data_IF_507817513650
#
_entry.id   IF_507817513650
#
_cell.length_a   1.000
_cell.length_b   1.000
_cell.length_c   1.000
_cell.angle_alpha   90.00
_cell.angle_beta   90.00
_cell.angle_gamma   90.00
#
_symmetry.space_group_name_H-M   'P 1'
#
loop_
_entity.id
_entity.type
_entity.pdbx_description
1 polymer ?
#
# COMPACT_ATOMS: atom_id res chain seq x y z
N UNK A 1 27.03 0.58 25.50
CA UNK A 1 27.86 0.97 27.06
C UNK A 1 26.20 0.83 27.80
N UNK A 2 25.77 -0.48 28.73
CA UNK A 2 24.82 -0.79 29.53
C UNK A 2 25.28 0.07 30.92
N UNK A 3 24.85 1.30 30.47
CA UNK A 3 25.04 1.87 32.78
C UNK A 3 25.62 1.23 33.81
N UNK A 4 26.46 1.13 34.47
CA UNK A 4 26.18 0.27 35.48
C UNK A 4 25.57 1.01 36.21
N UNK A 5 24.41 0.40 37.18
CA UNK A 5 23.81 1.17 38.11
C UNK A 5 22.55 1.23 38.23
N UNK A 6 21.39 0.91 36.82
CA UNK A 6 19.94 1.04 36.80
C UNK A 6 19.38 -0.60 37.37
N UNK A 7 18.73 -0.39 38.18
CA UNK A 7 17.96 -1.65 38.92
C UNK A 7 17.14 -1.85 37.75
N UNK A 8 17.03 -2.35 36.50
CA UNK A 8 15.96 -2.45 36.04
C UNK A 8 15.05 -3.73 37.08
N UNK A 9 14.02 -3.23 37.66
CA UNK A 9 12.95 -3.80 38.12
C UNK A 9 12.29 -4.74 36.97
N UNK A 10 12.36 -5.98 36.57
CA UNK A 10 11.67 -7.00 35.34
C UNK A 10 10.77 -6.77 35.20
N UNK A 11 10.32 -6.31 33.94
CA UNK A 11 8.96 -6.10 33.44
C UNK A 11 8.24 -7.53 33.89
N UNK A 12 7.45 -6.92 34.49
CA UNK A 12 5.85 -7.34 34.94
C UNK A 12 4.68 -7.59 33.52
N UNK A 13 5.12 -8.78 32.74
CA UNK A 13 4.46 -9.51 31.57
C UNK A 13 2.97 -10.00 32.17
N UNK A 14 2.65 -10.19 33.60
CA UNK A 14 1.50 -10.40 33.55
C UNK A 14 0.28 -10.10 33.95
N UNK A 15 0.33 -9.21 33.08
CA UNK A 15 -1.06 -8.03 32.90
C UNK A 15 -2.48 -8.64 32.14
N UNK A 16 -2.03 -9.71 30.92
CA UNK A 16 -2.32 -10.52 29.86
C UNK A 16 -2.37 -9.91 28.32
N UNK A 17 -2.85 -11.01 27.56
CA UNK A 17 -2.58 -10.41 26.30
C UNK A 17 -4.10 -9.98 25.52
N UNK A 18 -4.39 -8.90 25.07
CA UNK A 18 -5.71 -8.91 24.36
C UNK A 18 -5.19 -8.82 23.18
N UNK A 19 -6.33 -9.50 22.38
CA UNK A 19 -6.52 -9.37 20.89
C UNK A 19 -7.00 -7.44 20.55
N UNK A 20 -6.47 -6.87 19.48
CA UNK A 20 -7.01 -5.59 18.82
C UNK A 20 -8.26 -5.51 18.62
N UNK A 21 -9.63 -4.48 18.15
CA UNK A 21 -10.47 -4.75 17.22
C UNK A 21 -9.79 -4.67 15.83
N UNK A 22 -10.41 -6.68 15.67
CA UNK A 22 -10.47 -6.88 14.57
C UNK A 22 -10.78 -5.91 13.53
N UNK A 23 -9.68 -5.56 12.47
CA UNK A 23 -9.89 -5.13 11.35
C UNK A 23 -10.13 -5.89 10.41
N UNK A 24 -9.46 -6.61 10.32
CA UNK A 24 -8.68 -7.84 9.55
C UNK A 24 -9.20 -9.03 9.77
N UNK A 25 -9.44 -10.18 8.33
CA UNK A 25 -9.39 -11.82 9.07
C UNK A 25 -7.79 -11.84 9.55
N UNK A 26 -8.05 -13.03 10.33
CA UNK A 26 -6.96 -13.12 10.44
C UNK A 26 -6.06 -15.00 10.12
N UNK A 27 -6.83 -15.25 8.73
CA UNK A 27 -6.66 -16.47 7.98
C UNK A 27 -4.73 -16.17 7.21
N UNK A 28 -4.19 -17.10 7.51
CA UNK A 28 -2.86 -17.19 6.23
C UNK A 28 -2.78 -17.13 4.97
N UNK A 29 -3.02 -15.63 4.12
CA UNK A 29 -2.81 -16.01 2.64
C UNK A 29 -2.07 -17.02 2.14
N UNK A 30 -0.59 -16.65 2.70
CA UNK A 30 0.18 -17.62 2.26
C UNK A 30 -0.09 -18.99 2.23
N UNK A 31 -0.71 -19.47 2.51
CA UNK A 31 -1.10 -21.12 2.30
C UNK A 31 -2.61 -21.34 1.87
N UNK A 32 -3.21 -19.85 1.85
CA UNK A 32 -4.80 -19.88 1.16
C UNK A 32 -4.87 -21.00 -0.27
N UNK A 33 -3.63 -20.57 -1.47
CA UNK A 33 -3.58 -21.55 -2.43
C UNK A 33 -2.44 -22.31 -2.87
N UNK A 34 -2.12 -23.50 -3.54
CA UNK A 34 -1.12 -23.98 -3.73
C UNK A 34 -0.18 -23.22 -4.67
N UNK A 35 0.85 -23.69 -4.35
CA UNK A 35 2.01 -22.88 -5.38
C UNK A 35 1.66 -23.13 -7.09
N UNK A 36 1.40 -24.04 -7.53
CA UNK A 36 0.58 -23.98 -8.66
C UNK A 36 -0.25 -23.29 -9.41
N UNK A 37 -1.05 -23.52 -8.46
CA UNK A 37 -2.71 -22.02 -8.54
C UNK A 37 -1.86 -20.90 -8.66
N UNK A 38 -1.53 -20.45 -7.79
CA UNK A 38 -0.51 -19.42 -7.86
C UNK A 38 -0.53 -18.64 -8.82
N UNK A 39 0.95 -19.60 -9.63
CA UNK A 39 1.79 -19.64 -10.96
C UNK A 39 0.73 -19.32 -11.94
N UNK A 40 -0.52 -20.43 -11.77
CA UNK A 40 -1.42 -20.06 -12.84
C UNK A 40 -1.82 -18.51 -13.32
N UNK A 41 -2.18 -18.09 -12.20
CA UNK A 41 -2.52 -16.89 -12.01
C UNK A 41 -1.97 -16.16 -12.63
N UNK A 42 -0.51 -16.28 -12.84
CA UNK A 42 0.46 -15.52 -13.21
C UNK A 42 0.60 -15.43 -14.79
N UNK A 43 0.25 -17.04 -14.81
CA UNK A 43 0.13 -17.44 -16.08
C UNK A 43 -0.74 -16.17 -16.97
N UNK A 44 -1.83 -16.94 -16.42
CA UNK A 44 -3.33 -16.14 -17.32
C UNK A 44 -3.20 -14.62 -17.39
N UNK A 45 -2.39 -14.09 -16.07
CA UNK A 45 -2.82 -12.54 -16.61
C UNK A 45 -1.15 -11.91 -17.70
N UNK A 46 -0.20 -12.89 -17.60
CA UNK A 46 0.68 -12.92 -19.34
C UNK A 46 0.10 -12.97 -20.35
N UNK A 47 -0.87 -14.15 -20.22
CA UNK A 47 -1.36 -14.31 -21.73
C UNK A 47 -2.25 -13.55 -21.97
N UNK A 48 -3.17 -12.61 -21.18
CA UNK A 48 -4.41 -11.60 -21.25
C UNK A 48 -3.91 -10.24 -21.41
N UNK A 49 -2.94 -9.96 -21.03
CA UNK A 49 -2.17 -9.34 -21.34
C UNK A 49 -1.64 -9.10 -23.40
N UNK A 50 -0.77 -10.19 -23.38
CA UNK A 50 -0.22 -10.45 -24.75
C UNK A 50 -1.33 -10.56 -25.76
N UNK A 51 -2.62 -10.76 -25.02
CA UNK A 51 -3.85 -11.35 -26.28
C UNK A 51 -3.89 -10.05 -26.64
N UNK A 52 -3.79 -9.00 -25.88
CA UNK A 52 -4.66 -7.68 -26.41
C UNK A 52 -4.38 -6.67 -26.72
N UNK A 53 -3.19 -7.11 -27.16
CA UNK A 53 -2.27 -6.12 -28.27
C UNK A 53 -1.34 -6.55 -28.62
N UNK A 54 -0.51 -6.49 -29.53
CA UNK A 54 1.08 -7.49 -30.75
C UNK A 54 1.75 -6.48 -30.18
N UNK A 55 1.64 -5.48 -30.06
CA UNK A 55 2.87 -4.17 -29.43
C UNK A 55 3.64 -4.95 -28.21
N UNK A 56 2.50 -5.21 -27.14
CA UNK A 56 3.24 -6.04 -25.91
C UNK A 56 4.08 -6.92 -26.20
N UNK A 57 5.43 -6.50 -25.96
CA UNK A 57 7.05 -6.94 -26.24
C UNK A 57 7.08 -7.57 -24.99
N UNK A 58 7.08 -7.18 -23.53
CA UNK A 58 6.91 -7.84 -22.62
C UNK A 58 6.08 -7.84 -21.30
N UNK A 59 5.96 -8.67 -20.62
CA UNK A 59 4.72 -8.71 -19.46
C UNK A 59 5.47 -9.16 -17.84
N UNK A 60 5.45 -8.54 -16.83
CA UNK A 60 6.11 -8.47 -15.39
C UNK A 60 4.89 -9.05 -15.11
N UNK A 61 4.13 -10.18 -14.29
CA UNK A 61 3.22 -10.14 -13.39
C UNK A 61 3.80 -11.14 -12.06
N UNK A 62 2.94 -10.11 -10.59
CA UNK A 62 3.51 -10.30 -9.83
C UNK A 62 2.92 -10.60 -8.76
N UNK A 63 2.80 -11.72 -7.70
CA UNK A 63 1.64 -11.64 -6.81
C UNK A 63 2.33 -12.09 -5.45
N UNK A 64 2.33 -10.96 -4.21
CA UNK A 64 2.93 -10.85 -2.95
C UNK A 64 1.55 -11.20 -2.56
N UNK A 65 2.26 -12.41 -0.86
CA UNK A 65 1.60 -12.96 0.21
C UNK A 65 2.10 -12.70 1.30
N UNK A 66 1.60 -11.58 2.45
CA UNK A 66 2.30 -11.48 3.62
C UNK A 66 1.41 -11.82 4.96
N UNK A 67 1.50 -12.81 5.89
CA UNK A 67 0.47 -12.49 7.32
C UNK A 67 2.04 -12.02 8.39
N UNK A 68 1.42 -10.83 8.61
CA UNK A 68 1.81 -10.25 9.62
C UNK A 68 1.56 -10.34 11.18
N UNK A 69 1.71 -10.86 11.92
CA UNK A 69 1.30 -10.53 13.79
C UNK A 69 1.96 -9.57 14.33
N UNK A 70 2.01 -8.90 14.64
CA UNK A 70 2.55 -7.82 15.96
C UNK A 70 2.00 -7.70 17.11
N UNK A 71 3.07 -7.91 17.55
CA UNK A 71 2.76 -7.41 19.23
C UNK A 71 3.40 -6.48 19.87
N UNK A 72 2.58 -5.90 20.96
CA UNK A 72 2.64 -4.34 21.76
C UNK A 72 3.24 -4.89 22.96
N UNK A 73 3.92 -4.74 23.87
CA UNK A 73 4.01 -4.99 25.34
C UNK A 73 4.78 -4.14 25.96
N UNK A 74 3.40 -3.20 26.44
CA UNK A 74 3.88 -1.87 27.16
C UNK A 74 3.87 -2.37 28.80
N UNK A 75 4.85 -1.74 29.41
CA UNK A 75 5.09 -1.90 30.94
C UNK A 75 4.00 -1.62 31.47
N UNK A 76 2.91 -0.74 31.50
CA UNK A 76 1.70 -0.05 32.26
C UNK A 76 0.19 -1.09 32.20
N UNK A 77 0.53 -0.95 30.82
CA UNK A 77 -0.30 -2.02 30.26
C UNK A 77 -0.68 -3.32 29.57
N UNK A 78 -1.88 -4.00 29.29
CA UNK A 78 -1.95 -5.13 28.53
C UNK A 78 -1.49 -5.16 27.56
N UNK A 79 -0.57 -6.32 27.22
CA UNK A 79 -0.34 -6.89 25.72
C UNK A 79 -1.14 -6.70 24.58
N UNK A 80 -0.90 -6.23 23.81
CA UNK A 80 -2.21 -6.47 22.22
C UNK A 80 -1.16 -6.71 21.28
N UNK A 81 -2.09 -7.13 20.39
CA UNK A 81 -1.14 -8.58 19.40
C UNK A 81 -2.80 -7.94 18.47
N UNK A 82 -2.07 -8.09 16.65
CA UNK A 82 -2.76 -7.61 15.77
C UNK A 82 -2.18 -8.74 15.00
N UNK A 83 -3.29 -9.46 13.78
CA UNK A 83 -2.42 -10.13 13.12
C UNK A 83 -3.23 -9.56 11.51
N UNK A 84 -2.41 -9.02 10.47
CA UNK A 84 -3.29 -8.33 9.43
C UNK A 84 -2.23 -9.23 8.36
N UNK A 85 -3.26 -10.03 7.40
CA UNK A 85 -2.56 -10.25 5.80
C UNK A 85 -2.52 -9.56 4.82
N UNK A 86 -2.24 -9.73 4.00
CA UNK A 86 -2.23 -8.50 2.89
C UNK A 86 -1.44 -9.58 1.41
N UNK A 87 -2.59 -9.16 0.19
CA UNK A 87 -2.25 -9.64 -1.03
C UNK A 87 -1.73 -8.53 -1.94
N UNK A 88 -1.31 -8.90 -2.62
CA UNK A 88 -0.66 -7.35 -3.69
C UNK A 88 -0.54 -8.47 -5.08
N UNK A 89 -1.89 -8.01 -6.07
CA UNK A 89 -1.74 -8.56 -7.34
C UNK A 89 -1.02 -7.33 -8.31
N UNK A 90 -0.45 -7.88 -9.28
CA UNK A 90 0.33 -6.41 -10.39
C UNK A 90 0.43 -7.08 -11.63
N UNK A 91 0.65 -6.61 -12.69
CA UNK A 91 0.96 -6.65 -14.10
C UNK A 91 1.72 -5.31 -14.26
N UNK A 92 2.92 -5.39 -14.73
CA UNK A 92 3.37 -4.27 -15.69
C UNK A 92 3.53 -4.81 -16.91
N UNK A 93 3.27 -4.24 -18.21
CA UNK A 93 3.40 -4.41 -19.51
C UNK A 93 5.06 -3.30 -20.10
N UNK A 94 5.23 -3.80 -21.11
CA UNK A 94 6.10 -3.11 -21.80
C UNK A 94 5.28 -2.97 -23.24
N UNK A 95 5.09 -1.85 -24.22
CA UNK A 95 4.54 -1.89 -25.50
C UNK A 95 5.91 -1.53 -25.96
N UNK A 96 6.01 -1.57 -27.54
CA UNK A 96 6.66 -1.23 -28.57
C UNK A 96 6.38 -1.08 -29.55
N UNK A 97 6.63 0.29 -30.42
CA UNK A 97 6.41 0.38 -31.89
C UNK A 97 7.38 1.67 -31.65
N UNK A 98 7.53 1.72 -33.63
CA UNK A 98 8.67 2.20 -34.16
C UNK A 98 9.85 2.84 -33.16
N UNK A 99 10.52 1.71 -32.56
CA UNK A 99 11.82 2.11 -31.43
C UNK A 99 11.06 2.67 -30.36
N UNK A 100 10.26 3.14 -30.00
CA UNK A 100 9.49 3.87 -28.83
C UNK A 100 8.81 2.64 -27.49
N UNK A 101 9.68 3.02 -26.47
CA UNK A 101 9.05 1.99 -25.91
C UNK A 101 8.22 2.29 -24.07
N UNK A 102 6.85 2.09 -24.26
CA UNK A 102 6.01 2.79 -22.84
C UNK A 102 5.68 1.33 -22.10
N UNK A 103 5.36 2.29 -20.65
CA UNK A 103 5.02 0.57 -19.90
C UNK A 103 3.46 1.51 -19.49
N UNK A 104 3.14 0.45 -18.65
CA UNK A 104 1.95 0.02 -18.50
C UNK A 104 1.45 -0.62 -17.30
N UNK A 105 0.99 0.02 -15.83
CA UNK A 105 0.77 -0.58 -14.87
C UNK A 105 -0.22 -1.03 -14.13
N UNK A 106 -1.10 -1.95 -13.74
CA UNK A 106 -1.87 -2.36 -12.74
C UNK A 106 -1.80 -2.95 -11.76
N UNK A 107 -2.86 -3.02 -11.14
CA UNK A 107 -2.65 -3.89 -9.82
C UNK A 107 -3.81 -4.20 -8.76
N UNK A 108 -4.19 -4.83 -7.78
CA UNK A 108 -4.92 -4.63 -6.70
C UNK A 108 -4.30 -5.68 -5.79
N UNK A 109 -5.11 -5.33 -4.49
CA UNK A 109 -4.35 -5.81 -3.23
C UNK A 109 -5.30 -5.06 -2.20
N UNK A 110 -5.00 -5.67 -0.71
CA UNK A 110 -5.54 -5.12 0.48
C UNK A 110 -5.33 -6.19 1.58
N UNK A 111 -5.57 -5.98 2.59
CA UNK A 111 -5.58 -7.00 3.81
C UNK A 111 -6.63 -7.27 4.07
N UNK A 112 -6.89 -8.57 2.67
CA UNK A 112 -7.88 -9.68 2.63
C UNK A 112 -7.53 -11.22 2.25
N UNK A 113 -8.10 -11.73 2.03
CA UNK A 113 -7.26 -13.14 1.53
C UNK A 113 -7.50 -13.13 -0.16
N UNK A 114 -5.91 -13.60 -0.71
CA UNK A 114 -6.20 -14.15 -2.31
C UNK A 114 -7.53 -14.71 -2.95
N UNK A 115 -8.27 -15.50 -2.57
CA UNK A 115 -9.44 -15.60 -3.00
C UNK A 115 -10.80 -14.69 -3.49
N UNK A 116 -10.92 -13.88 -2.21
CA UNK A 116 -11.33 -12.42 -2.14
C UNK A 116 -10.89 -11.63 -3.07
N UNK A 117 -9.69 -11.25 -3.32
CA UNK A 117 -8.94 -10.04 -4.27
C UNK A 117 -9.62 -11.22 -5.58
N UNK A 118 -9.24 -11.87 -5.87
CA UNK A 118 -9.50 -12.81 -7.09
C UNK A 118 -11.10 -12.70 -7.56
N UNK A 119 -12.25 -12.94 -6.27
CA UNK A 119 -13.51 -12.78 -6.73
C UNK A 119 -13.96 -11.18 -7.01
N UNK A 120 -13.05 -10.42 -6.32
CA UNK A 120 -13.68 -8.97 -6.43
C UNK A 120 -12.59 -8.34 -7.93
N UNK A 121 -11.41 -8.69 -8.28
CA UNK A 121 -10.81 -8.09 -9.07
C UNK A 121 -10.94 -9.28 -10.53
N UNK A 122 -11.38 -8.82 -11.56
CA UNK A 122 -11.35 -9.59 -12.63
C UNK A 122 -9.60 -9.66 -13.52
N UNK A 123 -9.05 -10.61 -13.27
CA UNK A 123 -7.41 -10.98 -14.48
C UNK A 123 -7.27 -9.99 -15.36
N UNK A 124 -8.62 -10.51 -16.41
CA UNK A 124 -8.90 -9.50 -17.17
C UNK A 124 -8.62 -8.19 -17.32
N UNK A 125 -9.31 -7.22 -16.42
CA UNK A 125 -9.40 -6.22 -16.42
C UNK A 125 -7.92 -5.51 -15.94
N UNK A 126 -7.47 -6.07 -14.94
CA UNK A 126 -5.83 -5.85 -14.42
C UNK A 126 -4.92 -5.94 -15.51
N UNK A 127 -5.31 -6.89 -16.75
CA UNK A 127 -4.42 -7.05 -18.18
C UNK A 127 -4.49 -5.63 -19.18
N UNK A 128 -5.98 -5.53 -18.97
CA UNK A 128 -6.99 -4.40 -19.65
C UNK A 128 -6.00 -3.37 -19.30
N UNK A 129 -6.05 -2.73 -18.10
CA UNK A 129 -5.96 -1.36 -17.35
C UNK A 129 -4.34 -1.41 -17.79
N UNK A 130 -3.60 -2.31 -17.59
CA UNK A 130 -1.62 -1.77 -17.77
C UNK A 130 -1.95 -2.02 -19.51
N UNK A 131 -2.98 -2.70 -20.65
CA UNK A 131 -2.07 -2.27 -21.63
C UNK A 131 -3.10 -0.90 -22.37
N UNK A 132 -4.08 -0.28 -21.42
CA UNK A 132 -4.57 0.64 -21.49
C UNK A 132 -3.67 2.42 -20.94
N UNK A 133 -2.80 1.63 -20.33
CA UNK A 133 -2.09 3.03 -19.64
C UNK A 133 -1.10 3.25 -20.70
N UNK A 134 -0.10 1.98 -21.13
CA UNK A 134 0.75 2.19 -21.95
C UNK A 134 0.45 2.53 -23.36
N UNK A 135 -0.74 1.79 -23.73
CA UNK A 135 -1.33 2.45 -24.89
C UNK A 135 -1.52 3.89 -25.21
N UNK A 136 -1.84 4.77 -23.99
CA UNK A 136 -2.29 6.31 -23.85
C UNK A 136 -0.46 6.53 -23.60
N UNK A 137 0.19 6.08 -22.85
CA UNK A 137 1.84 6.59 -22.93
C UNK A 137 2.14 6.65 -24.30
N UNK A 138 2.29 5.46 -24.93
CA UNK A 138 2.64 5.47 -26.59
C UNK A 138 2.14 6.75 -27.09
N UNK A 139 1.23 7.76 -27.00
CA UNK A 139 0.38 8.38 -27.72
C UNK A 139 0.78 9.52 -27.50
N UNK A 140 1.92 9.70 -25.88
CA UNK A 140 1.50 11.00 -25.07
C UNK A 140 2.63 11.90 -25.76
N UNK A 141 2.33 13.65 -25.74
CA UNK A 141 3.39 14.00 -25.91
C UNK A 141 4.07 14.50 -24.32
N UNK A 142 5.33 15.51 -24.46
CA UNK A 142 5.89 15.87 -23.61
C UNK A 142 4.93 16.89 -22.43
N UNK A 143 4.27 16.96 -20.95
CA UNK A 143 4.04 17.73 -20.51
C UNK A 143 5.17 19.11 -20.60
N UNK A 144 3.58 20.39 -20.60
CA UNK A 144 4.76 21.41 -20.69
C UNK A 144 5.53 21.90 -19.21
N UNK A 145 6.63 22.26 -19.20
CA UNK A 145 6.86 22.76 -18.10
C UNK A 145 6.92 24.48 -17.71
N UNK A 146 6.09 25.03 -15.98
CA UNK A 146 6.14 25.88 -15.79
C UNK A 146 5.22 25.95 -14.64
N UNK A 147 5.18 26.85 -14.57
CA UNK A 147 3.70 27.22 -13.14
C UNK A 147 2.88 27.19 -13.77
N UNK A 148 1.80 26.41 -13.09
CA UNK A 148 0.56 26.55 -13.51
C UNK A 148 -0.64 25.88 -12.96
N UNK A 149 -1.82 26.01 -13.10
CA UNK A 149 -2.89 25.69 -12.17
C UNK A 149 -3.13 24.23 -12.03
N UNK A 150 -3.03 23.58 -11.44
CA UNK A 150 -3.19 22.14 -11.14
C UNK A 150 -4.53 21.77 -10.44
N UNK A 151 -5.45 20.40 -10.90
CA UNK A 151 -6.40 20.05 -10.39
C UNK A 151 -5.95 18.55 -10.04
N UNK A 152 -5.82 17.98 -8.40
CA UNK A 152 -5.85 16.82 -8.33
C UNK A 152 -7.36 16.04 -8.08
N UNK A 153 -7.36 14.91 -8.91
CA UNK A 153 -8.26 13.57 -8.65
C UNK A 153 -7.98 13.18 -7.23
N UNK A 154 -8.62 12.55 -6.76
CA UNK A 154 -9.33 11.63 -5.98
C UNK A 154 -8.00 10.12 -6.38
N UNK A 155 -7.61 9.13 -5.41
CA UNK A 155 -7.01 8.53 -5.75
C UNK A 155 -5.25 8.86 -5.77
N UNK A 156 -4.40 8.01 -6.27
CA UNK A 156 -3.06 8.41 -6.34
C UNK A 156 -2.70 9.30 -6.43
N UNK A 157 -3.08 11.00 -6.50
CA UNK A 157 -2.57 12.40 -5.77
C UNK A 157 -2.89 12.49 -4.06
N UNK A 158 -3.56 11.24 -3.77
CA UNK A 158 -3.64 11.55 -1.81
C UNK A 158 -2.29 11.16 -1.61
N UNK A 159 -1.33 10.58 -2.50
CA UNK A 159 -0.15 10.28 -1.96
C UNK A 159 0.89 12.08 -1.58
N UNK A 160 0.46 13.09 -2.35
CA UNK A 160 1.29 14.15 -2.43
C UNK A 160 0.92 14.79 -0.82
N UNK A 161 -0.61 14.28 -0.58
CA UNK A 161 -1.04 14.76 0.98
C UNK A 161 -0.26 14.04 2.13
N UNK A 162 -0.24 13.17 2.38
CA UNK A 162 0.77 11.89 2.86
C UNK A 162 2.27 12.35 2.48
N UNK A 163 3.01 12.53 1.63
CA UNK A 163 4.02 13.56 1.81
C UNK A 163 3.99 15.02 2.17
N UNK A 164 3.43 15.78 2.25
CA UNK A 164 3.42 16.77 2.89
C UNK A 164 3.05 17.12 3.83
N UNK A 165 1.77 16.20 4.56
CA UNK A 165 1.17 15.93 5.71
C UNK A 165 1.10 15.04 6.41
N UNK A 166 1.40 13.72 6.13
CA UNK A 166 1.45 12.12 6.74
C UNK A 166 2.29 11.87 7.72
N UNK A 167 3.34 12.72 7.26
CA UNK A 167 4.88 12.31 7.71
C UNK A 167 5.28 13.50 8.98
N UNK A 168 5.04 14.47 8.88
CA UNK A 168 5.17 15.46 9.70
C UNK A 168 3.87 15.19 10.80
N UNK A 169 3.24 14.85 10.48
CA UNK A 169 2.04 14.70 11.88
C UNK A 169 2.61 13.09 12.33
N UNK A 170 3.53 12.23 12.32
CA UNK A 170 3.97 11.10 12.74
C UNK A 170 4.44 11.69 14.41
N UNK A 171 3.98 10.63 15.22
CA UNK A 171 3.89 10.65 16.52
C UNK A 171 5.71 10.66 17.42
N UNK A 172 6.30 10.02 16.40
CA UNK A 172 7.88 10.04 16.43
C UNK A 172 8.65 11.82 16.24
N UNK A 173 7.97 11.81 14.85
CA UNK A 173 8.60 13.86 15.04
C UNK A 173 8.54 14.31 15.73
N UNK A 174 6.94 14.37 16.62
CA UNK A 174 5.86 15.26 16.73
C UNK A 174 6.29 15.35 18.35
N UNK A 175 7.11 13.90 18.96
CA UNK A 175 7.68 13.73 20.29
C UNK A 175 9.09 14.25 20.52
N UNK A 176 9.55 14.34 19.39
CA UNK A 176 11.45 14.71 19.29
C UNK A 176 11.44 15.92 18.73
N UNK A 177 10.42 16.86 18.68
CA UNK A 177 10.33 18.52 17.83
C UNK A 177 11.07 18.26 16.85
N UNK A 178 10.91 17.81 16.08
CA UNK A 178 11.71 17.73 14.55
C UNK A 178 10.63 18.20 13.53
N UNK A 179 9.15 18.02 13.91
CA UNK A 179 8.42 17.96 13.10
C UNK A 179 7.68 19.73 12.72
N UNK A 180 7.54 20.36 12.06
CA UNK A 180 6.94 21.42 11.63
C UNK A 180 5.37 21.62 12.21
N UNK A 181 4.89 20.86 12.58
CA UNK A 181 3.52 20.31 13.45
C UNK A 181 3.50 20.62 14.99
N UNK A 182 4.98 20.19 15.62
CA UNK A 182 5.12 20.13 17.33
C UNK A 182 5.00 20.97 17.69
N UNK A 183 3.43 20.64 18.81
CA UNK A 183 3.36 22.05 19.67
C UNK A 183 1.96 22.68 19.11
N UNK A 184 1.77 21.91 18.04
CA UNK A 184 0.46 23.26 17.66
C UNK A 184 -0.79 22.68 17.69
N UNK A 185 -1.37 21.12 18.59
CA UNK A 185 -2.63 20.90 18.55
C UNK A 185 -3.27 21.97 19.20
N UNK A 186 -4.87 22.26 18.37
CA UNK A 186 -5.67 23.16 18.35
C UNK A 186 -5.33 24.71 17.60
N UNK A 187 -4.05 24.49 17.17
CA UNK A 187 -3.77 25.99 16.14
C UNK A 187 -4.22 25.32 14.68
N UNK A 188 -4.24 26.86 13.94
CA UNK A 188 -4.92 26.69 12.56
C UNK A 188 -3.04 26.15 11.65
N UNK A 189 -2.73 25.33 11.43
CA UNK A 189 -1.53 24.77 10.33
C UNK A 189 -2.02 24.88 8.80
N UNK A 190 -3.16 25.25 8.23
CA UNK A 190 -3.44 25.01 7.01
C UNK A 190 -4.76 25.85 6.65
N UNK A 191 -4.94 25.99 5.47
CA UNK A 191 -6.13 26.79 4.69
C UNK A 191 -7.22 26.39 5.32
N UNK A 192 -7.98 27.15 5.53
CA UNK A 192 -10.10 26.57 6.12
C UNK A 192 -10.48 25.92 5.17
N UNK A 193 -10.29 26.16 3.84
CA UNK A 193 -10.30 25.52 2.74
C UNK A 193 -10.11 23.28 2.52
N UNK A 194 -8.65 23.33 4.00
CA UNK A 194 -8.34 21.87 3.41
C UNK A 194 -8.83 21.65 5.08
N UNK A 195 -9.53 20.40 4.67
CA UNK A 195 -9.45 19.59 5.74
C UNK A 195 -8.77 17.93 5.84
N UNK A 196 -8.09 17.38 6.31
CA UNK A 196 -7.11 16.44 6.30
C UNK A 196 -7.28 15.36 7.35
N UNK A 197 -7.87 13.79 7.34
CA UNK A 197 -8.26 13.44 8.42
C UNK A 197 -7.33 11.81 8.71
N UNK A 198 -6.74 11.55 9.25
CA UNK A 198 -6.19 10.17 9.68
C UNK A 198 -7.15 9.60 10.31
N UNK A 199 -7.23 8.45 9.69
CA UNK A 199 -8.46 7.63 10.62
C UNK A 199 -7.89 5.88 10.25
N UNK A 200 -7.17 5.43 11.39
CA UNK A 200 -6.68 3.72 11.21
C UNK A 200 -8.13 3.18 11.95
N UNK A 201 -9.79 3.24 11.57
CA UNK A 201 -10.68 2.52 12.48
C UNK A 201 -10.83 2.06 11.12
N UNK A 202 -10.54 2.69 9.33
CA UNK A 202 -11.35 2.35 8.42
C UNK A 202 -11.34 1.02 7.98
N UNK A 203 -12.09 -0.09 8.41
CA UNK A 203 -11.93 -1.64 7.21
C UNK A 203 -11.21 -1.27 6.26
N UNK A 204 -10.90 -2.65 5.75
CA UNK A 204 -10.69 -3.08 4.46
C UNK A 204 -11.39 -2.66 3.37
#
# INVERSE_FOLDING_TARGET
SISKGHNCNGININKGVKKTNALYVSDDPIFSMNRSQKAKILEILNAEARALDPRVVQVMAGLSCTHRTTLVMPTDNPSRYDIKPMVHLSVSVVMEKDGRREVGYASAGGAILLDELLKNNSLKDLAKEAVRIASVNMEAIPAPAGTMTVVLGAGWPGVLVHEAVGHGLEGDFNRTGSSAFTGKIGQKVASEACTIIDDGTIPN
#
